data_IF_803994039332
#
_entry.id   IF_803994039332
#
_cell.length_a   1.000
_cell.length_b   1.000
_cell.length_c   1.000
_cell.angle_alpha   90.00
_cell.angle_beta   90.00
_cell.angle_gamma   90.00
#
_symmetry.space_group_name_H-M   'P 1'
#
loop_
_entity.id
_entity.type
_entity.pdbx_description
1 polymer ?
#
# COMPACT_ATOMS: atom_id res chain seq x y z
N UNK A 1 -11.97 17.25 -2.91
CA UNK A 1 -12.06 15.84 -4.14
C UNK A 1 -10.25 15.75 -4.43
N UNK A 2 -9.66 16.42 -4.69
CA UNK A 2 -8.64 16.22 -4.97
C UNK A 2 -7.57 15.58 -4.08
N UNK A 3 -7.96 16.47 -3.14
CA UNK A 3 -7.24 16.65 -1.74
C UNK A 3 -7.08 14.77 -1.73
N UNK A 4 -8.58 14.03 -1.72
CA UNK A 4 -8.31 12.63 -1.41
C UNK A 4 -7.25 12.37 -2.40
N UNK A 5 -7.31 12.12 -3.34
CA UNK A 5 -6.87 11.50 -3.97
C UNK A 5 -5.07 11.82 -4.25
N UNK A 6 -4.84 13.15 -4.35
CA UNK A 6 -3.41 13.77 -3.76
C UNK A 6 -3.05 12.66 -2.63
N UNK A 7 -3.34 12.85 -1.78
CA UNK A 7 -3.27 12.06 -0.30
C UNK A 7 -2.60 10.51 -1.07
N UNK A 8 -3.99 9.75 -1.32
CA UNK A 8 -3.67 8.48 -1.82
C UNK A 8 -2.80 8.46 -2.85
N UNK A 9 -2.56 9.54 -3.96
CA UNK A 9 -1.05 9.26 -4.57
C UNK A 9 0.19 9.59 -3.50
N UNK A 10 0.22 10.47 -2.98
CA UNK A 10 1.20 10.98 -2.87
C UNK A 10 1.86 9.42 -1.61
N UNK A 11 0.78 8.64 -1.14
CA UNK A 11 1.36 7.34 -0.32
C UNK A 11 2.03 6.31 -1.22
N UNK A 12 1.57 6.53 -2.63
CA UNK A 12 1.95 5.86 -3.82
C UNK A 12 3.21 6.07 -4.33
N UNK A 13 3.42 7.58 -4.29
CA UNK A 13 4.68 8.16 -4.31
C UNK A 13 5.86 7.42 -3.58
N UNK A 14 5.50 7.60 -1.94
CA UNK A 14 6.46 7.54 -1.22
C UNK A 14 6.76 5.95 -0.95
N UNK A 15 6.08 4.89 -1.45
CA UNK A 15 6.44 3.23 -1.56
C UNK A 15 7.71 3.44 -2.61
N UNK A 16 7.10 3.99 -3.79
CA UNK A 16 7.78 3.67 -4.98
C UNK A 16 9.25 4.22 -4.94
N UNK A 17 9.38 5.41 -4.51
CA UNK A 17 10.76 6.11 -3.95
C UNK A 17 11.38 5.33 -2.63
N UNK A 18 10.84 4.56 -1.78
CA UNK A 18 11.45 3.56 -1.28
C UNK A 18 11.76 2.25 -2.01
N UNK A 19 11.02 1.97 -3.46
CA UNK A 19 11.75 0.87 -3.64
C UNK A 19 13.04 1.14 -4.69
N UNK A 20 12.78 2.20 -5.28
CA UNK A 20 13.73 2.49 -6.02
C UNK A 20 15.14 2.78 -5.20
N UNK A 21 15.17 3.44 -4.00
CA UNK A 21 16.28 3.26 -3.13
C UNK A 21 16.84 2.34 -2.83
N UNK A 22 15.80 1.35 -2.93
CA UNK A 22 16.09 -0.11 -2.11
C UNK A 22 16.92 -0.53 -3.90
N UNK A 23 16.43 -0.95 -4.68
CA UNK A 23 17.06 -0.81 -6.06
C UNK A 23 17.27 -2.77 -6.23
N UNK A 24 16.71 -3.25 -5.15
CA UNK A 24 16.75 -4.64 -5.44
C UNK A 24 15.48 -5.48 -6.49
N UNK A 25 16.28 -6.62 -6.17
CA UNK A 25 14.87 -7.65 -7.23
C UNK A 25 14.09 -8.00 -6.55
N UNK A 26 12.78 -7.73 -7.59
CA UNK A 26 11.28 -8.28 -6.17
C UNK A 26 11.34 -9.84 -6.61
N UNK A 27 11.91 -10.20 -7.68
CA UNK A 27 11.42 -11.52 -6.88
C UNK A 27 12.55 -12.23 -6.17
N UNK A 28 13.12 -11.60 -5.19
CA UNK A 28 13.31 -11.77 -3.97
C UNK A 28 12.76 -11.96 -3.03
N UNK A 29 11.43 -10.98 -3.21
CA UNK A 29 10.52 -10.42 -2.16
C UNK A 29 10.12 -11.75 -2.16
N UNK A 30 9.27 -12.20 -1.00
CA UNK A 30 7.83 -13.56 -1.40
C UNK A 30 6.75 -12.78 -0.47
N UNK A 31 6.05 -13.35 -0.55
CA UNK A 31 4.16 -13.08 0.23
C UNK A 31 4.47 -12.28 1.32
N UNK A 32 3.68 -11.69 1.54
CA UNK A 32 3.37 -11.17 3.14
C UNK A 32 2.78 -12.33 3.80
N UNK A 33 2.64 -13.20 3.21
CA UNK A 33 2.02 -14.47 4.13
C UNK A 33 3.18 -15.12 4.89
N UNK A 34 4.08 -15.49 3.93
CA UNK A 34 5.77 -15.44 4.40
C UNK A 34 6.50 -15.07 6.01
N UNK A 35 6.29 -14.03 5.91
CA UNK A 35 6.81 -13.38 6.69
C UNK A 35 6.35 -12.66 8.13
N UNK A 36 6.61 -12.62 9.32
CA UNK A 36 6.53 -12.59 10.54
C UNK A 36 6.38 -10.91 10.49
N UNK A 37 4.86 -10.23 11.06
CA UNK A 37 4.79 -8.73 11.33
C UNK A 37 4.39 -8.80 12.80
N UNK A 38 5.32 -7.50 13.46
CA UNK A 38 5.14 -7.86 14.99
C UNK A 38 4.06 -6.32 15.27
N UNK A 39 4.22 -5.65 14.51
CA UNK A 39 4.17 -3.81 15.00
C UNK A 39 1.93 -4.09 14.74
N UNK A 40 1.77 -2.99 15.29
CA UNK A 40 -0.21 -2.91 15.24
C UNK A 40 -0.02 -2.32 14.22
N UNK A 41 0.44 -1.48 13.67
CA UNK A 41 0.45 -0.96 12.12
C UNK A 41 0.66 -1.79 10.70
N UNK A 42 1.92 -2.84 10.83
CA UNK A 42 2.09 -3.57 9.96
C UNK A 42 0.85 -4.65 9.81
N UNK A 43 0.01 -4.88 10.76
CA UNK A 43 -1.05 -5.74 11.08
C UNK A 43 -2.21 -5.33 10.45
N UNK A 44 -2.07 -3.55 10.68
CA UNK A 44 -3.40 -2.69 10.21
C UNK A 44 -3.65 -2.89 8.89
N UNK A 45 -1.83 -2.79 7.62
CA UNK A 45 -2.02 -2.67 6.64
C UNK A 45 -2.01 -4.20 6.09
N UNK A 46 -1.95 -5.09 6.63
CA UNK A 46 -2.26 -6.60 6.31
C UNK A 46 -3.68 -6.84 6.10
N UNK A 47 -4.10 -6.36 7.13
CA UNK A 47 -6.15 -6.52 7.19
C UNK A 47 -6.82 -5.52 5.70
N UNK A 48 -6.12 -4.44 5.71
CA UNK A 48 -6.50 -3.60 4.68
C UNK A 48 -6.27 -4.69 3.04
N UNK A 49 -4.92 -4.93 3.28
CA UNK A 49 -4.64 -5.78 1.63
C UNK A 49 -6.04 -7.00 1.46
N UNK A 50 -5.73 -7.66 3.01
CA UNK A 50 -6.70 -8.67 2.86
C UNK A 50 -8.48 -8.47 2.79
N UNK A 51 -8.74 -7.29 2.63
CA UNK A 51 -10.04 -6.66 2.56
C UNK A 51 -10.49 -6.63 1.33
N UNK A 52 -9.52 -5.96 0.42
CA UNK A 52 -9.18 -5.14 -0.81
C UNK A 52 -10.41 -6.15 -1.61
N UNK A 53 -10.14 -7.47 -1.96
CA UNK A 53 -11.25 -7.91 -2.99
C UNK A 53 -12.52 -7.85 -2.69
N UNK A 54 -12.82 -7.85 -1.63
CA UNK A 54 -14.32 -7.49 -0.78
C UNK A 54 -14.87 -6.10 -0.90
N UNK A 55 -14.12 -5.68 -0.78
CA UNK A 55 -14.32 -3.87 -0.56
C UNK A 55 -15.18 -3.86 -2.19
N UNK A 56 -14.08 -4.09 -3.64
CA UNK A 56 -14.02 -4.00 -4.88
C UNK A 56 -15.44 -4.94 -5.00
N UNK A 57 -15.94 -5.74 -4.83
CA UNK A 57 -16.96 -6.49 -5.06
C UNK A 57 -18.05 -5.97 -4.81
N UNK A 58 -18.31 -4.89 -3.40
CA UNK A 58 -19.56 -4.92 -2.49
C UNK A 58 -19.50 -3.53 -3.33
N UNK A 59 -18.66 -2.40 -3.51
CA UNK A 59 -18.51 -1.14 -4.55
C UNK A 59 -19.24 -1.25 -5.78
N UNK A 60 -18.61 -2.33 -6.52
CA UNK A 60 -19.23 -3.21 -7.94
C UNK A 60 -21.14 -3.07 -7.74
N UNK A 61 -21.56 -4.01 -6.85
CA UNK A 61 -22.53 -4.47 -6.53
C UNK A 61 -23.31 -3.21 -6.19
N UNK A 62 -23.08 -2.00 -5.52
CA UNK A 62 -24.03 -1.26 -4.53
C UNK A 62 -23.38 0.23 -5.58
N UNK A 63 -22.86 0.18 -6.56
CA UNK A 63 -22.92 1.09 -7.62
C UNK A 63 -22.24 2.12 -6.64
N UNK A 64 -21.28 2.17 -5.95
CA UNK A 64 -20.64 3.17 -5.06
C UNK A 64 -19.24 3.50 -5.07
N UNK A 65 -18.68 3.75 -6.37
CA UNK A 65 -17.34 3.72 -6.28
C UNK A 65 -16.86 4.93 -4.96
N UNK A 66 -17.38 5.43 -4.36
CA UNK A 66 -17.01 6.40 -3.19
C UNK A 66 -16.46 5.28 -2.15
N UNK A 67 -17.24 4.15 -1.75
CA UNK A 67 -16.33 3.08 -1.18
C UNK A 67 -15.04 2.79 -1.08
N UNK A 68 -14.38 2.41 -2.64
CA UNK A 68 -13.39 2.36 -2.83
C UNK A 68 -12.16 3.27 -2.51
N UNK A 69 -13.27 4.84 -2.99
CA UNK A 69 -12.00 5.91 -2.53
C UNK A 69 -12.14 6.25 -1.17
N UNK A 70 -12.74 5.42 -0.26
CA UNK A 70 -12.75 5.73 1.57
C UNK A 70 -11.51 4.81 1.61
N UNK A 71 -11.67 3.72 1.17
CA UNK A 71 -10.67 2.31 1.64
C UNK A 71 -9.45 2.96 1.42
N UNK A 72 -9.31 3.35 -0.08
CA UNK A 72 -7.91 3.75 -0.42
C UNK A 72 -7.35 4.76 0.49
N UNK A 73 -8.37 5.66 1.31
CA UNK A 73 -7.98 7.15 2.04
C UNK A 73 -8.05 6.42 3.13
N UNK A 74 -8.01 5.60 3.82
CA UNK A 74 -7.59 4.69 4.89
C UNK A 74 -6.38 4.09 4.69
N UNK A 75 -5.76 3.44 3.68
CA UNK A 75 -5.01 2.63 3.60
C UNK A 75 -3.57 3.87 3.33
N UNK A 76 -3.59 4.61 2.61
CA UNK A 76 -3.12 5.79 2.53
C UNK A 76 -2.66 6.14 4.01
N UNK A 77 -3.65 6.05 4.82
CA UNK A 77 -3.10 6.59 6.21
C UNK A 77 -2.55 5.90 6.97
N UNK A 78 -2.54 4.67 6.53
CA UNK A 78 -1.75 3.19 7.50
C UNK A 78 -0.82 3.44 7.06
N UNK A 79 -0.29 3.87 5.23
CA UNK A 79 0.46 3.99 4.75
C UNK A 79 1.81 5.04 5.41
N UNK A 80 1.26 5.75 5.36
CA UNK A 80 1.94 7.21 5.52
C UNK A 80 2.41 7.13 7.05
N UNK A 81 1.28 6.68 8.12
CA UNK A 81 1.92 5.84 9.65
C UNK A 81 2.92 5.49 9.46
N UNK A 82 3.03 4.15 8.75
CA UNK A 82 4.17 3.39 9.02
C UNK A 82 5.68 3.84 8.06
N UNK A 83 5.19 4.75 6.94
CA UNK A 83 6.73 5.68 6.95
C UNK A 83 7.25 6.36 7.16
N UNK A 84 6.45 7.13 7.91
CA UNK A 84 7.03 7.83 9.40
C UNK A 84 7.74 7.29 10.47
N UNK A 85 7.38 6.38 10.90
CA UNK A 85 7.42 5.39 11.84
C UNK A 85 8.93 4.25 11.72
N UNK A 86 8.66 4.27 10.43
CA UNK A 86 9.51 2.76 9.92
C UNK A 86 11.25 3.25 9.51
N UNK A 87 12.19 2.64 9.68
CA UNK A 87 13.33 2.63 8.88
C UNK A 87 13.26 1.37 7.54
N UNK A 88 13.18 1.28 6.41
CA UNK A 88 13.05 -0.22 5.58
C UNK A 88 13.84 -0.48 5.41
N UNK A 89 15.07 0.24 4.75
CA UNK A 89 16.34 -0.40 4.33
C UNK A 89 17.33 -0.51 5.43
N UNK A 90 16.69 -1.44 6.25
CA UNK A 90 17.96 -1.87 7.82
C UNK A 90 18.17 -3.29 7.38
N UNK A 91 19.59 -3.30 7.99
CA UNK A 91 20.50 -4.11 7.73
C UNK A 91 19.99 -6.37 7.86
N UNK A 92 19.39 -6.01 8.75
CA UNK A 92 18.78 -7.57 8.43
C UNK A 92 17.56 -7.57 7.21
N UNK A 93 18.08 -8.80 6.79
CA UNK A 93 17.26 -9.58 5.42
C UNK A 93 16.18 -9.34 5.21
N UNK A 94 15.97 -10.36 6.57
CA UNK A 94 14.78 -10.73 6.48
C UNK A 94 13.42 -9.77 7.15
N UNK A 95 13.67 -8.59 8.17
CA UNK A 95 12.79 -7.45 8.49
C UNK A 95 13.09 -6.71 7.44
N UNK A 96 14.09 -6.34 6.31
CA UNK A 96 14.07 -5.91 5.51
C UNK A 96 12.81 -6.06 4.21
N UNK A 97 13.43 -7.27 3.60
CA UNK A 97 12.23 -7.81 3.17
C UNK A 97 10.92 -8.37 3.54
N UNK A 98 10.70 -8.28 4.43
CA UNK A 98 8.83 -8.24 4.99
C UNK A 98 8.55 -6.92 4.71
N UNK A 99 9.36 -5.97 5.20
CA UNK A 99 8.56 -4.37 5.47
C UNK A 99 8.44 -3.88 3.94
N UNK A 100 9.52 -4.53 2.55
CA UNK A 100 9.79 -4.33 1.28
C UNK A 100 8.06 -5.19 0.74
N UNK A 101 8.16 -5.92 1.27
CA UNK A 101 7.12 -6.70 0.70
C UNK A 101 6.04 -6.10 0.99
N UNK A 102 5.56 -5.71 2.45
CA UNK A 102 4.57 -5.33 2.81
C UNK A 102 4.52 -3.60 1.89
N UNK A 103 5.05 -2.81 1.63
CA UNK A 103 4.63 -1.73 1.03
C UNK A 103 4.56 -1.86 -0.54
N UNK A 104 4.93 -3.30 -0.96
CA UNK A 104 5.25 -3.19 -1.98
C UNK A 104 3.23 -4.17 -2.67
N UNK A 105 3.03 -4.86 -1.46
CA UNK A 105 1.73 -5.37 -1.82
C UNK A 105 0.46 -4.12 -1.78
N UNK A 106 0.61 -2.83 -0.61
CA UNK A 106 -0.28 -2.05 -0.40
C UNK A 106 0.01 -1.01 -1.70
N UNK A 107 1.48 -0.89 -2.00
CA UNK A 107 1.61 -0.29 -3.49
C UNK A 107 0.45 -0.85 -4.41
N UNK A 108 0.22 -1.93 -4.82
CA UNK A 108 -0.39 -2.46 -5.74
C UNK A 108 -1.68 -2.35 -5.69
N UNK A 109 -2.28 -2.62 -4.02
CA UNK A 109 -3.61 -2.30 -3.98
C UNK A 109 -4.52 -0.73 -4.10
N UNK A 110 -3.29 -0.03 -3.97
CA UNK A 110 -3.39 1.77 -4.40
C UNK A 110 -3.62 1.64 -5.58
N UNK A 111 -2.57 1.21 -6.43
CA UNK A 111 -2.67 1.26 -8.01
C UNK A 111 -4.60 0.87 -8.46
N UNK A 112 -3.98 -0.50 -8.12
CA UNK A 112 -5.71 -1.11 -8.74
C UNK A 112 -6.94 -0.36 -8.18
N UNK A 113 -7.18 0.30 -7.37
CA UNK A 113 -8.39 1.02 -6.96
C UNK A 113 -8.34 2.54 -7.46
N UNK A 114 -7.19 2.71 -7.53
CA UNK A 114 -6.95 4.18 -8.10
C UNK A 114 -7.35 3.66 -9.84
N UNK A 115 -6.78 3.01 -10.47
CA UNK A 115 -6.96 2.72 -11.62
C UNK A 115 -8.62 2.59 -11.79
N UNK A 116 -9.36 1.67 -10.82
CA UNK A 116 -10.74 1.64 -10.88
C UNK A 116 -11.44 2.77 -11.31
N UNK A 117 -11.02 3.52 -10.31
CA UNK A 117 -11.97 5.14 -10.54
C UNK A 117 -11.21 5.95 -11.18
N UNK A 118 -10.42 5.46 -12.54
CA UNK A 118 -10.03 6.03 -13.20
C UNK A 118 -8.69 7.37 -13.23
N UNK A 119 -8.16 6.73 -12.17
CA UNK A 119 -7.01 7.67 -11.54
C UNK A 119 -5.48 7.37 -11.72
N UNK A 120 -4.76 8.09 -12.20
CA UNK A 120 -3.57 7.76 -12.48
C UNK A 120 -2.64 7.70 -11.06
N UNK A 121 -2.02 6.70 -10.78
CA UNK A 121 -0.71 6.37 -9.39
C UNK A 121 0.89 7.10 -10.08
N UNK A 122 0.58 8.24 -10.19
CA UNK A 122 2.41 8.36 -10.69
C UNK A 122 3.15 8.13 -9.75
N UNK A 123 4.60 7.96 -10.28
CA UNK A 123 6.00 7.13 -10.11
C UNK A 123 6.25 8.14 -8.94
N UNK A 124 6.23 9.98 -9.15
CA UNK A 124 6.84 10.67 -8.21
C UNK A 124 6.09 11.64 -8.09
N UNK A 125 6.41 12.43 -7.04
CA UNK A 125 5.45 13.36 -7.04
C UNK A 125 6.12 14.70 -6.12
#
# INVERSE_FOLDING_TARGET
IXTIFYYIQYAYARIQRVLIQWGGDFNSLRSIEEYRYETLIEKKLIKKIEEFPEIIETATKELAPHQIANFLKECAADLHGYYNDTKFLVDNNNEKNGRLSLIYATQHIIKNGLNLLGISAPDSM
#
